data_IF_522480871525
#
_entry.id   IF_522480871525
#
_cell.length_a   1.000
_cell.length_b   1.000
_cell.length_c   1.000
_cell.angle_alpha   90.00
_cell.angle_beta   90.00
_cell.angle_gamma   90.00
#
_symmetry.space_group_name_H-M   'P 1'
#
loop_
_entity.id
_entity.type
_entity.pdbx_description
1 polymer ?
#
# COMPACT_ATOMS: atom_id res chain seq x y z
N UNK A 1 4.42 -2.71 -11.81
CA UNK A 1 3.04 -2.62 -12.37
C UNK A 1 2.36 -1.70 -12.93
N UNK A 2 1.91 -1.77 -14.72
CA UNK A 2 1.41 -0.96 -15.08
C UNK A 2 0.19 -0.15 -14.12
N UNK A 3 0.15 1.01 -14.18
CA UNK A 3 -0.66 1.98 -13.22
C UNK A 3 -2.03 2.01 -13.69
N UNK A 4 -2.56 1.31 -15.17
CA UNK A 4 -4.03 0.98 -15.91
C UNK A 4 -3.55 0.00 -16.32
N UNK A 5 -5.09 -0.76 -16.48
CA UNK A 5 -5.47 -1.83 -16.87
C UNK A 5 -5.39 -1.78 -18.13
N UNK A 6 -5.03 -3.16 -19.98
CA UNK A 6 -4.85 -3.14 -20.52
C UNK A 6 -5.82 -2.64 -21.61
N UNK A 7 -6.19 -1.83 -22.31
CA UNK A 7 -7.08 -1.46 -23.55
C UNK A 7 -7.69 -2.58 -24.30
N UNK A 8 -9.10 -3.18 -23.66
CA UNK A 8 -9.16 -4.59 -24.41
C UNK A 8 -10.68 -4.10 -25.96
N UNK A 9 -9.68 -4.22 -26.83
CA UNK A 9 -9.91 -4.01 -28.32
C UNK A 9 -10.40 -5.39 -29.03
N UNK A 10 -12.45 -4.85 -29.01
CA UNK A 10 -12.74 -6.27 -29.61
C UNK A 10 -12.96 -6.27 -31.14
N UNK A 11 -12.98 -7.26 -31.73
CA UNK A 11 -13.19 -7.41 -33.25
C UNK A 11 -14.42 -6.90 -33.53
N UNK A 12 -14.78 -6.35 -34.83
CA UNK A 12 -15.62 -5.52 -35.51
C UNK A 12 -16.76 -6.16 -35.51
N UNK A 13 -16.75 -7.79 -35.04
CA UNK A 13 -17.70 -8.37 -35.61
C UNK A 13 -18.18 -9.01 -34.35
N UNK A 14 -17.61 -8.71 -32.99
CA UNK A 14 -18.01 -9.01 -31.44
C UNK A 14 -18.60 -7.41 -30.93
N UNK A 15 -17.86 -6.35 -31.45
CA UNK A 15 -18.52 -5.03 -30.77
C UNK A 15 -19.66 -4.21 -30.75
N UNK A 16 -20.44 -5.31 -30.26
CA UNK A 16 -21.79 -5.19 -30.28
C UNK A 16 -22.62 -6.04 -29.38
N UNK A 17 -23.64 -5.40 -28.72
CA UNK A 17 -24.66 -5.70 -27.92
C UNK A 17 -24.53 -5.81 -26.68
N UNK A 18 -24.79 -7.14 -25.97
CA UNK A 18 -24.63 -7.51 -24.68
C UNK A 18 -23.07 -8.10 -24.68
N UNK A 19 -22.26 -8.13 -25.39
CA UNK A 19 -20.64 -8.65 -25.61
C UNK A 19 -20.10 -7.36 -25.16
N UNK A 20 -20.06 -6.45 -25.22
CA UNK A 20 -19.63 -4.69 -24.91
C UNK A 20 -20.28 -4.73 -23.53
N UNK A 21 -21.15 -4.60 -22.90
CA UNK A 21 -21.68 -4.99 -21.64
C UNK A 21 -20.71 -5.74 -21.10
N UNK A 22 -20.70 -6.61 -21.20
CA UNK A 22 -19.81 -7.92 -20.48
C UNK A 22 -18.48 -7.78 -20.41
N UNK A 23 -17.92 -7.19 -21.29
CA UNK A 23 -16.56 -6.43 -21.44
C UNK A 23 -15.98 -5.14 -20.60
N UNK A 24 -17.31 -4.41 -20.34
CA UNK A 24 -17.48 -3.27 -20.04
C UNK A 24 -17.33 -3.93 -18.58
N UNK A 25 -18.00 -4.99 -17.88
CA UNK A 25 -18.12 -5.36 -16.73
C UNK A 25 -16.89 -5.79 -16.16
N UNK A 26 -16.12 -6.80 -16.97
CA UNK A 26 -14.88 -7.34 -16.59
C UNK A 26 -14.35 -5.98 -16.22
N UNK A 27 -13.81 -5.56 -17.03
CA UNK A 27 -13.12 -3.67 -16.94
C UNK A 27 -12.91 -3.51 -15.83
N UNK A 28 -14.42 -3.27 -15.37
CA UNK A 28 -14.86 -2.76 -14.09
C UNK A 28 -14.56 -3.35 -12.92
N UNK A 29 -14.82 -4.74 -13.17
CA UNK A 29 -14.43 -5.85 -12.18
C UNK A 29 -13.28 -6.01 -11.97
N UNK A 30 -12.24 -6.41 -12.83
CA UNK A 30 -11.13 -6.32 -12.54
C UNK A 30 -10.41 -4.75 -11.96
N UNK A 31 -10.61 -3.51 -12.91
CA UNK A 31 -10.51 -2.31 -12.26
C UNK A 31 -10.94 -2.51 -10.07
N UNK A 32 -11.87 -3.07 -9.57
CA UNK A 32 -11.64 -3.00 -8.25
C UNK A 32 -10.78 -4.02 -7.86
N UNK A 33 -10.76 -5.21 -8.37
CA UNK A 33 -9.28 -6.15 -8.04
C UNK A 33 -8.25 -5.95 -7.93
N UNK A 34 -7.54 -4.95 -9.04
CA UNK A 34 -6.25 -3.89 -8.69
C UNK A 34 -6.21 -2.79 -8.26
N UNK A 35 -7.37 -2.38 -7.55
CA UNK A 35 -7.47 -1.15 -6.53
C UNK A 35 -7.52 -2.06 -5.18
N UNK A 36 -7.76 -3.29 -4.65
CA UNK A 36 -7.81 -3.85 -3.68
C UNK A 36 -5.93 -4.52 -3.70
N UNK A 37 -5.68 -5.00 -4.75
CA UNK A 37 -4.48 -5.58 -4.87
C UNK A 37 -3.47 -4.75 -4.35
N UNK A 38 -3.49 -3.54 -5.21
CA UNK A 38 -2.96 -2.33 -5.36
C UNK A 38 -3.01 -1.21 -3.72
N UNK A 39 -3.83 -1.40 -3.03
CA UNK A 39 -3.90 -0.67 -1.58
C UNK A 39 -3.07 -1.11 -0.52
N UNK A 40 -3.18 -2.31 -0.66
CA UNK A 40 -1.90 -2.50 0.60
C UNK A 40 -0.25 -1.66 0.36
N UNK A 41 0.05 -1.78 -1.24
CA UNK A 41 1.11 -0.95 -1.25
C UNK A 41 0.90 0.55 -1.28
N UNK A 42 0.13 1.30 -0.83
CA UNK A 42 -0.21 2.59 -0.20
C UNK A 42 -0.17 2.39 1.07
N UNK A 43 0.02 1.98 1.49
CA UNK A 43 -0.03 1.71 3.26
C UNK A 43 1.61 1.49 4.26
N UNK A 44 2.67 1.66 2.76
CA UNK A 44 3.57 1.88 3.06
C UNK A 44 4.21 2.17 4.12
N UNK A 45 3.70 3.77 4.00
CA UNK A 45 4.40 5.09 4.45
C UNK A 45 3.32 5.57 5.76
N UNK A 46 3.79 5.48 7.04
CA UNK A 46 3.71 5.94 8.57
C UNK A 46 2.37 6.80 8.58
N UNK A 47 3.38 7.66 7.72
CA UNK A 47 1.89 9.34 7.77
C UNK A 47 0.98 9.44 7.03
N UNK A 48 0.48 8.50 6.03
CA UNK A 48 -0.46 8.94 5.12
C UNK A 48 -1.65 7.24 5.79
N UNK A 49 -1.03 6.47 5.97
CA UNK A 49 -1.63 4.71 5.99
C UNK A 49 -2.84 5.09 6.92
N UNK A 50 -3.83 4.19 6.97
CA UNK A 50 -4.82 4.03 7.59
C UNK A 50 -4.31 3.71 9.23
N UNK A 51 -5.37 4.26 10.34
CA UNK A 51 -5.03 4.00 11.24
C UNK A 51 -4.97 2.78 11.74
N UNK A 52 -5.26 1.70 11.63
CA UNK A 52 -5.39 -0.16 12.41
C UNK A 52 -3.80 -0.16 11.43
N UNK A 53 -3.60 0.10 10.45
CA UNK A 53 -2.09 0.20 9.64
C UNK A 53 -0.91 0.63 10.81
N UNK A 54 -1.54 1.80 10.92
CA UNK A 54 -0.12 2.41 11.45
C UNK A 54 0.00 1.72 13.06
N UNK A 55 -0.86 0.75 13.82
CA UNK A 55 -1.09 0.73 14.64
C UNK A 55 -0.53 -0.98 14.75
N UNK A 56 -0.76 -1.59 13.39
CA UNK A 56 0.33 -2.66 13.54
C UNK A 56 1.67 -2.15 13.23
N UNK A 57 2.12 -1.35 12.36
CA UNK A 57 3.70 -0.95 12.48
C UNK A 57 4.31 -0.81 13.88
N UNK A 58 3.42 0.01 14.67
CA UNK A 58 3.77 0.32 15.73
C UNK A 58 4.41 -0.33 16.17
N UNK A 59 3.39 -1.53 16.90
CA UNK A 59 3.77 -2.87 17.53
C UNK A 59 4.85 -3.71 16.92
N UNK A 60 5.20 -3.33 14.80
CA UNK A 60 5.96 -4.08 14.54
C UNK A 60 8.09 -3.88 14.66
N UNK A 61 7.64 -2.28 15.80
CA UNK A 61 9.19 -1.49 16.27
C UNK A 61 8.63 -1.21 17.59
N UNK A 62 7.69 -2.03 18.83
CA UNK A 62 7.95 -1.62 19.58
C UNK A 62 7.23 -0.35 20.30
N UNK A 63 6.20 0.25 19.84
CA UNK A 63 5.71 1.52 20.11
C UNK A 63 4.56 1.00 20.88
N UNK A 64 4.35 2.14 21.75
CA UNK A 64 3.02 2.34 22.25
C UNK A 64 2.33 3.36 22.19
N UNK A 65 1.28 4.00 22.03
CA UNK A 65 0.61 4.60 21.96
C UNK A 65 0.05 5.18 23.23
N UNK A 66 0.07 6.70 23.23
CA UNK A 66 -0.09 7.55 25.15
C UNK A 66 -1.69 7.68 24.56
N UNK A 67 -2.10 7.75 26.08
CA UNK A 67 -3.25 8.11 26.58
C UNK A 67 -3.81 9.61 25.57
N UNK A 68 -4.49 9.59 25.41
CA UNK A 68 -4.78 11.02 24.35
C UNK A 68 -4.36 11.68 23.15
N UNK A 69 -3.04 10.83 23.02
CA UNK A 69 -2.43 11.25 21.80
C UNK A 69 -3.18 11.64 20.74
N UNK A 70 -2.78 12.68 19.96
CA UNK A 70 -3.04 13.19 18.29
C UNK A 70 -2.67 12.28 17.58
N UNK A 71 -3.35 11.83 16.60
CA UNK A 71 -3.38 11.07 15.82
C UNK A 71 -1.65 11.80 14.70
N UNK A 72 -1.41 12.73 14.57
CA UNK A 72 -0.38 13.76 13.81
C UNK A 72 0.80 13.26 14.44
N UNK A 73 0.97 13.21 15.77
CA UNK A 73 1.84 13.37 16.27
C UNK A 73 2.57 11.83 16.47
N UNK A 74 1.43 10.87 16.91
CA UNK A 74 1.50 9.52 16.88
C UNK A 74 2.29 9.11 15.50
N UNK A 75 1.63 9.10 14.38
CA UNK A 75 2.26 8.87 13.15
C UNK A 75 3.76 9.46 13.30
N UNK A 76 3.86 10.88 13.27
CA UNK A 76 5.76 11.25 13.14
C UNK A 76 6.70 10.50 14.07
N UNK A 77 6.33 9.88 15.48
CA UNK A 77 6.98 9.35 15.95
C UNK A 77 7.37 7.67 15.40
N UNK A 78 6.09 6.92 15.07
CA UNK A 78 6.24 6.24 14.22
C UNK A 78 7.17 6.30 12.59
N UNK A 79 6.97 7.21 12.52
CA UNK A 79 8.04 7.28 11.05
C UNK A 79 9.87 7.64 11.72
N UNK A 80 9.70 8.37 12.73
CA UNK A 80 11.13 8.78 13.12
C UNK A 80 11.44 7.39 13.70
N UNK A 81 10.64 6.11 14.21
CA UNK A 81 11.31 4.98 14.81
C UNK A 81 11.52 3.84 13.03
N UNK A 82 10.79 3.94 12.78
CA UNK A 82 11.17 3.48 11.22
C UNK A 82 12.18 4.33 10.79
N UNK A 83 12.61 4.58 10.44
CA UNK A 83 13.94 5.20 9.99
C UNK A 83 14.98 5.10 10.77
N UNK A 84 15.24 5.19 12.33
CA UNK A 84 16.50 4.78 13.52
C UNK A 84 16.39 3.14 12.95
N UNK A 85 15.35 2.50 12.73
CA UNK A 85 15.71 0.93 12.83
C UNK A 85 16.66 0.50 11.58
N UNK A 86 16.06 1.30 10.06
CA UNK A 86 16.94 1.43 9.04
C UNK A 86 17.82 1.95 8.97
N UNK A 87 18.50 2.95 9.45
CA UNK A 87 19.74 3.18 9.93
C UNK A 87 20.38 2.37 10.75
N UNK A 88 20.28 1.32 11.55
CA UNK A 88 20.56 0.55 12.56
C UNK A 88 21.15 -1.05 11.64
N UNK A 89 20.53 -0.91 10.91
CA UNK A 89 20.31 -2.13 9.95
C UNK A 89 22.03 -1.65 8.95
N UNK A 90 21.97 -0.82 8.41
CA UNK A 90 23.26 0.04 7.70
C UNK A 90 24.23 -0.49 8.39
N UNK A 91 23.92 0.15 9.61
CA UNK A 91 25.60 0.34 10.54
C UNK A 91 26.22 -1.44 10.82
N UNK A 92 25.52 -2.35 11.15
CA UNK A 92 25.73 -3.31 11.41
C UNK A 92 25.99 -4.27 10.41
N UNK A 93 26.02 -4.24 9.31
CA UNK A 93 26.50 -4.91 7.79
C UNK A 93 28.10 -3.93 7.45
N UNK A 94 28.82 -3.69 8.42
CA UNK A 94 29.61 -2.76 8.44
C UNK A 94 30.76 -3.27 9.63
N UNK A 95 30.48 -3.73 10.82
CA UNK A 95 30.80 -4.19 11.92
C UNK A 95 31.46 -6.16 11.58
N UNK A 96 30.55 -6.30 10.17
CA UNK A 96 30.75 -7.87 10.11
C UNK A 96 32.00 -8.61 9.77
N UNK A 97 32.79 -7.97 9.63
CA UNK A 97 34.23 -8.10 8.90
C UNK A 97 35.34 -8.21 10.01
N UNK A 98 35.70 -8.78 10.97
CA UNK A 98 36.70 -9.65 12.01
C UNK A 98 37.28 -10.91 11.95
#
# INVERSE_FOLDING_TARGET
MPDKLPDIKLPSWLDRGDVVRLKNTFIRFWGKVHSWVTWPLTQTDPLTCAEIILNLIAWQYDIARFDGEPLTLYRKRVQIRFYQRAGRRQRGGIQGNF
#
